data_IF_501061418445
#
_entry.id   IF_501061418445
#
_cell.length_a   1.000
_cell.length_b   1.000
_cell.length_c   1.000
_cell.angle_alpha   90.00
_cell.angle_beta   90.00
_cell.angle_gamma   90.00
#
_symmetry.space_group_name_H-M   'P 1'
#
loop_
_entity.id
_entity.type
_entity.pdbx_description
1 polymer ?
#
# COMPACT_ATOMS: atom_id res chain seq x y z
N UNK A 1 14.28 1.56 13.51
CA UNK A 1 12.67 0.94 14.04
C UNK A 1 11.84 1.76 14.24
N UNK A 2 12.40 3.20 13.64
CA UNK A 2 11.11 4.01 13.65
C UNK A 2 10.25 4.31 12.16
N UNK A 3 10.45 2.94 11.21
CA UNK A 3 10.48 3.67 9.67
C UNK A 3 8.56 3.15 9.57
N UNK A 4 8.68 1.75 10.64
CA UNK A 4 7.43 0.89 10.34
C UNK A 4 5.85 1.64 10.98
N UNK A 5 6.07 2.52 11.70
CA UNK A 5 5.10 3.16 12.72
C UNK A 5 4.27 4.01 12.00
N UNK A 6 5.25 4.59 10.66
CA UNK A 6 4.96 5.98 9.94
C UNK A 6 4.36 5.04 8.91
N UNK A 7 4.28 4.18 8.07
CA UNK A 7 3.48 3.61 7.68
C UNK A 7 1.85 2.80 7.75
N UNK A 8 1.73 2.77 9.19
CA UNK A 8 0.71 2.15 9.47
C UNK A 8 -0.33 3.41 9.73
N UNK A 9 -0.04 4.38 9.49
CA UNK A 9 -0.80 5.86 9.75
C UNK A 9 -1.04 6.68 7.93
N UNK A 10 -0.15 5.90 7.13
CA UNK A 10 -0.68 6.37 5.69
C UNK A 10 -2.26 6.52 5.29
N UNK A 11 -2.89 6.93 4.99
CA UNK A 11 -4.27 7.03 4.35
C UNK A 11 -4.02 5.92 3.12
N UNK A 12 -5.06 5.53 2.36
CA UNK A 12 -5.01 4.60 0.89
C UNK A 12 -4.36 5.60 0.12
N UNK A 13 -4.85 6.80 -0.49
CA UNK A 13 -3.97 7.54 -1.40
C UNK A 13 -2.95 8.18 -1.21
N UNK A 14 -2.44 8.34 0.15
CA UNK A 14 -1.08 9.01 0.51
C UNK A 14 -0.59 7.14 -0.02
N UNK A 15 -0.35 6.15 0.28
CA UNK A 15 0.22 5.04 0.36
C UNK A 15 0.17 4.67 -1.34
N UNK A 16 -1.35 4.86 -2.57
CA UNK A 16 -0.92 4.65 -3.15
C UNK A 16 -0.37 5.51 -4.74
N UNK A 17 -0.09 6.72 -4.09
CA UNK A 17 0.35 7.80 -4.52
C UNK A 17 2.32 7.40 -4.20
N UNK A 18 2.39 7.22 -2.92
CA UNK A 18 3.82 6.56 -3.28
C UNK A 18 4.33 5.44 -3.81
N UNK A 19 3.44 4.47 -3.75
CA UNK A 19 3.40 3.56 -4.86
C UNK A 19 3.59 3.44 -6.28
N UNK A 20 2.83 4.40 -6.73
CA UNK A 20 3.02 4.84 -8.02
C UNK A 20 4.37 5.24 -8.21
N UNK A 21 4.91 6.22 -7.37
CA UNK A 21 5.99 6.40 -7.77
C UNK A 21 7.54 5.65 -7.57
N UNK A 22 7.16 4.84 -6.78
CA UNK A 22 8.06 3.79 -6.46
C UNK A 22 7.74 2.84 -7.97
N UNK A 23 7.01 2.69 -8.25
CA UNK A 23 6.94 2.29 -9.29
C UNK A 23 7.39 2.57 -10.76
N UNK A 24 7.08 3.91 -10.88
CA UNK A 24 7.87 4.98 -12.03
C UNK A 24 9.17 4.89 -11.68
N UNK A 25 10.02 5.11 -10.43
CA UNK A 25 11.02 5.09 -10.47
C UNK A 25 12.10 3.35 -10.96
N UNK A 26 11.16 2.55 -10.06
CA UNK A 26 11.73 1.19 -10.96
C UNK A 26 11.49 0.77 -12.20
N UNK A 27 10.68 1.18 -13.19
CA UNK A 27 10.56 1.16 -14.65
C UNK A 27 11.62 2.10 -15.21
N UNK A 28 11.80 3.06 -14.59
CA UNK A 28 12.70 4.41 -15.51
C UNK A 28 13.87 3.54 -15.23
N UNK A 29 14.18 2.85 -14.47
CA UNK A 29 15.87 1.73 -14.00
C UNK A 29 16.70 3.07 -13.76
N UNK A 30 17.73 2.65 -14.14
CA UNK A 30 19.32 3.43 -14.11
C UNK A 30 19.87 3.76 -12.22
N UNK A 31 18.92 3.30 -11.79
CA UNK A 31 19.21 2.70 -10.26
C UNK A 31 20.16 1.60 -9.97
N UNK A 32 21.36 1.47 -9.11
CA UNK A 32 22.16 0.49 -8.22
C UNK A 32 21.03 -0.75 -8.03
N UNK A 33 21.21 -1.79 -8.18
CA UNK A 33 20.84 -2.98 -7.56
C UNK A 33 20.59 -2.72 -5.89
N UNK A 34 21.13 -2.11 -4.70
CA UNK A 34 20.89 -2.28 -3.93
C UNK A 34 19.56 -0.97 -3.68
N UNK A 35 19.27 0.04 -4.60
CA UNK A 35 18.53 0.99 -4.96
C UNK A 35 17.26 0.52 -5.16
N UNK A 36 17.70 -0.17 -6.42
CA UNK A 36 16.64 -1.09 -6.71
C UNK A 36 15.89 -2.21 -5.76
N UNK A 37 16.14 -2.77 -5.07
CA UNK A 37 15.68 -3.79 -4.02
C UNK A 37 15.27 -3.27 -2.87
N UNK A 38 15.84 -1.53 -2.50
CA UNK A 38 15.22 -1.31 -1.23
C UNK A 38 14.00 0.07 -1.87
N UNK A 39 13.73 -0.09 -3.22
CA UNK A 39 12.76 0.21 -3.97
C UNK A 39 11.12 -0.56 -3.99
N UNK A 40 12.30 -1.53 -4.37
CA UNK A 40 11.27 -2.85 -4.02
C UNK A 40 10.31 -3.54 -2.76
N UNK A 41 11.34 -3.13 -1.72
CA UNK A 41 10.78 -3.89 -0.53
C UNK A 41 9.79 -2.45 -0.34
N UNK A 42 10.08 -1.14 -0.02
CA UNK A 42 8.89 0.05 -0.18
C UNK A 42 7.64 -0.20 -0.67
N UNK A 43 7.87 -0.68 -1.99
CA UNK A 43 6.57 -1.22 -3.06
C UNK A 43 5.71 -2.15 -2.21
N UNK A 44 6.11 -3.32 -1.80
CA UNK A 44 5.74 -4.49 -1.17
C UNK A 44 5.06 -3.71 0.08
N UNK A 45 5.96 -2.93 0.92
CA UNK A 45 5.41 -2.63 1.75
C UNK A 45 3.65 -1.67 1.89
N UNK A 46 3.81 -0.58 0.70
CA UNK A 46 3.03 -0.11 0.47
C UNK A 46 1.96 -0.90 -0.32
N UNK A 47 2.02 -1.69 -0.75
CA UNK A 47 1.12 -2.20 -1.92
C UNK A 47 0.45 -3.39 -0.81
N UNK A 48 0.80 -3.98 0.47
CA UNK A 48 0.24 -3.90 1.61
C UNK A 48 -0.36 -3.21 2.85
N UNK A 49 0.16 -1.93 2.67
CA UNK A 49 -1.13 -0.86 3.14
C UNK A 49 -2.04 -0.83 2.37
N UNK A 50 -1.99 -1.13 0.88
CA UNK A 50 -2.79 -0.46 0.15
C UNK A 50 -4.04 -1.49 0.21
N UNK A 51 -4.10 -3.14 0.48
CA UNK A 51 -4.21 -3.91 0.52
C UNK A 51 -4.95 -4.12 1.85
N UNK A 52 -5.01 -3.86 3.05
CA UNK A 52 -5.82 -3.79 4.34
C UNK A 52 -6.59 -2.51 4.38
N UNK A 53 -6.08 -1.61 3.17
CA UNK A 53 -7.18 -0.45 3.44
C UNK A 53 -8.22 -1.03 2.61
N UNK A 54 -8.09 -1.85 1.35
CA UNK A 54 -9.58 -2.41 0.45
C UNK A 54 -10.09 -3.69 1.09
N UNK A 55 -9.38 -4.29 1.73
CA UNK A 55 -10.26 -5.60 2.74
C UNK A 55 -10.84 -5.12 3.64
N UNK A 56 -10.48 -3.96 4.77
CA UNK A 56 -11.67 -3.61 5.45
C UNK A 56 -12.77 -2.88 5.00
N UNK A 57 -12.36 -2.40 3.60
CA UNK A 57 -13.75 -1.28 2.78
C UNK A 57 -14.49 -2.42 2.61
N UNK A 58 -14.06 -3.66 2.05
CA UNK A 58 -14.74 -4.52 1.90
C UNK A 58 -15.78 -5.69 2.65
N UNK A 59 -15.14 -5.30 4.00
CA UNK A 59 -15.53 -6.24 5.23
C UNK A 59 -16.73 -5.19 5.46
N UNK A 60 -16.56 -3.81 5.52
CA UNK A 60 -17.89 -3.01 5.57
C UNK A 60 -18.89 -3.17 4.86
N UNK A 61 -18.88 -3.13 3.78
CA UNK A 61 -19.50 -3.40 2.67
C UNK A 61 -20.16 -4.42 2.90
N UNK A 62 -19.57 -5.47 3.08
CA UNK A 62 -20.16 -6.82 3.35
C UNK A 62 -21.16 -7.27 4.67
N UNK A 63 -20.74 -6.59 5.43
CA UNK A 63 -21.90 -6.53 7.00
C UNK A 63 -22.51 -5.60 6.50
N UNK A 64 -22.64 -4.40 5.98
CA UNK A 64 -23.84 -3.96 4.87
C UNK A 64 -24.82 -4.57 4.47
N UNK A 65 -24.86 -5.17 3.49
CA UNK A 65 -25.27 -6.50 2.90
C UNK A 65 -25.94 -7.13 4.07
N UNK A 66 -25.63 -7.69 4.66
CA UNK A 66 -26.27 -8.65 5.72
C UNK A 66 -27.35 -8.22 6.40
N UNK A 67 -26.71 -7.12 6.91
CA UNK A 67 -28.08 -6.52 7.82
C UNK A 67 -29.26 -6.09 7.15
N UNK A 68 -29.06 -5.35 6.20
CA UNK A 68 -30.39 -5.47 5.28
C UNK A 68 -31.60 -6.40 4.82
N UNK A 69 -30.69 -7.93 4.63
CA UNK A 69 -31.12 -8.78 4.50
C UNK A 69 -31.89 -9.72 5.33
N UNK A 70 -31.49 -8.99 6.68
CA UNK A 70 -32.08 -9.71 7.66
C UNK A 70 -33.55 -8.94 8.45
#
# INVERSE_FOLDING_TARGET
MTDTTKDERLSYEQARAELASVVERLEAGGTSLEESLALWERGEQLAGICQRWLDGARERIDAARQRTED
#
